data_IF_150430770095
#
_entry.id   IF_150430770095
#
_cell.length_a   1.000
_cell.length_b   1.000
_cell.length_c   1.000
_cell.angle_alpha   90.00
_cell.angle_beta   90.00
_cell.angle_gamma   90.00
#
_symmetry.space_group_name_H-M   'P 1'
#
loop_
_entity.id
_entity.type
_entity.pdbx_description
1 polymer ?
#
# COMPACT_ATOMS: atom_id res chain seq x y z
N UNK A 1 10.42 -7.29 -18.79
CA UNK A 1 9.50 -7.04 -16.70
C UNK A 1 9.00 -6.09 -16.95
N UNK A 2 7.54 -6.37 -17.50
CA UNK A 2 6.50 -5.11 -17.47
C UNK A 2 6.50 -4.28 -16.64
N UNK A 3 6.64 -2.99 -16.62
CA UNK A 3 7.15 -1.92 -16.02
C UNK A 3 5.57 -1.33 -14.97
N UNK A 4 4.63 -2.15 -14.89
CA UNK A 4 3.58 -1.90 -13.93
C UNK A 4 3.34 -2.03 -12.10
N UNK A 5 4.77 -2.73 -12.30
CA UNK A 5 4.59 -3.17 -11.03
C UNK A 5 5.48 -2.28 -9.91
N UNK A 6 4.63 -1.59 -9.07
CA UNK A 6 5.77 -1.01 -8.07
C UNK A 6 5.77 -1.22 -6.74
N UNK A 7 7.37 -1.47 -5.99
CA UNK A 7 6.96 -1.87 -5.13
C UNK A 7 8.39 -0.82 -4.19
N UNK A 8 8.03 -0.29 -2.98
CA UNK A 8 8.15 0.87 -1.61
C UNK A 8 8.18 0.31 -0.77
N UNK A 9 9.62 0.55 0.02
CA UNK A 9 9.68 0.44 1.32
C UNK A 9 9.63 1.75 2.12
N UNK A 10 9.06 1.64 3.49
CA UNK A 10 9.40 2.92 4.04
C UNK A 10 9.48 2.64 5.38
N UNK A 11 10.81 3.46 5.81
CA UNK A 11 11.57 3.27 6.58
C UNK A 11 11.07 4.09 8.13
N UNK A 12 10.15 4.21 8.27
CA UNK A 12 9.08 5.22 9.19
C UNK A 12 7.91 5.02 9.24
N UNK A 13 7.63 4.38 10.57
CA UNK A 13 6.60 4.80 11.42
C UNK A 13 6.43 5.33 12.35
N UNK A 14 5.77 6.74 12.74
CA UNK A 14 5.95 7.65 13.35
C UNK A 14 4.61 7.12 14.04
N UNK A 15 5.06 7.14 15.57
CA UNK A 15 4.07 6.71 17.05
C UNK A 15 2.43 7.78 16.77
N UNK A 16 2.74 8.79 15.81
CA UNK A 16 1.34 9.41 15.98
C UNK A 16 0.43 9.19 14.88
N UNK A 17 -0.72 8.23 14.40
CA UNK A 17 -1.33 7.80 13.54
C UNK A 17 -2.02 8.77 13.03
N UNK A 18 -2.45 9.92 13.17
CA UNK A 18 -2.67 11.09 11.91
C UNK A 18 -1.40 11.91 11.24
N UNK A 19 -0.41 11.72 11.97
CA UNK A 19 1.44 12.04 11.36
C UNK A 19 1.72 11.42 10.36
N UNK A 20 1.12 9.85 10.69
CA UNK A 20 1.39 8.69 10.11
C UNK A 20 1.28 9.02 8.28
N UNK A 21 0.06 8.74 8.30
CA UNK A 21 -1.24 9.40 7.55
C UNK A 21 -0.41 10.07 6.52
N UNK A 22 -0.08 11.34 7.23
CA UNK A 22 0.30 12.30 5.99
C UNK A 22 1.45 12.17 5.68
N UNK A 23 2.59 11.93 6.75
CA UNK A 23 3.92 11.49 5.72
C UNK A 23 3.98 10.40 4.69
N UNK A 24 3.30 9.37 4.90
CA UNK A 24 3.20 8.47 3.98
C UNK A 24 2.53 8.74 2.92
N UNK A 25 1.70 9.75 2.93
CA UNK A 25 0.76 10.66 1.89
C UNK A 25 2.19 11.52 1.22
N UNK A 26 2.52 11.87 1.83
CA UNK A 26 4.00 12.66 0.88
C UNK A 26 5.02 12.09 0.47
N UNK A 27 5.22 11.27 1.55
CA UNK A 27 6.71 10.47 0.79
C UNK A 27 6.13 9.76 -0.43
N UNK A 28 5.43 8.87 -0.30
CA UNK A 28 4.75 8.25 -2.07
C UNK A 28 4.63 9.51 -2.88
N UNK A 29 3.69 10.72 -2.37
CA UNK A 29 3.92 12.09 -3.78
C UNK A 29 5.17 12.27 -4.11
N UNK A 30 5.80 12.37 -3.65
CA UNK A 30 7.67 12.55 -3.41
C UNK A 30 8.22 11.87 -4.28
N UNK A 31 8.43 10.64 -4.11
CA UNK A 31 9.05 9.67 -4.66
C UNK A 31 8.36 9.24 -6.44
N UNK A 32 7.31 9.62 -6.45
CA UNK A 32 6.17 8.76 -7.39
C UNK A 32 5.89 10.04 -8.70
N UNK A 33 6.84 11.24 -8.33
CA UNK A 33 6.49 12.42 -9.25
C UNK A 33 6.35 12.33 -10.70
N UNK A 34 6.73 11.39 -11.30
CA UNK A 34 7.08 10.56 -12.61
C UNK A 34 6.38 9.31 -13.46
N UNK A 35 5.29 9.10 -12.23
CA UNK A 35 4.40 7.93 -12.74
C UNK A 35 3.22 8.28 -12.90
N UNK A 36 2.56 7.56 -14.44
CA UNK A 36 1.14 7.87 -14.58
C UNK A 36 0.06 7.21 -14.08
N UNK A 37 -0.74 7.43 -13.70
CA UNK A 37 -1.98 6.79 -13.27
C UNK A 37 -2.10 5.89 -14.53
N UNK A 38 -3.06 4.70 -14.09
CA UNK A 38 -3.72 3.80 -15.59
C UNK A 38 -4.53 3.67 -15.13
N UNK A 39 -5.22 3.18 -16.41
CA UNK A 39 -6.42 2.34 -15.85
C UNK A 39 -6.63 0.84 -15.98
N UNK A 40 -7.78 0.58 -15.32
CA UNK A 40 -7.44 -1.34 -15.03
C UNK A 40 -7.08 -1.67 -13.59
N UNK A 41 -7.57 -2.60 -13.58
CA UNK A 41 -8.24 -3.53 -12.02
C UNK A 41 -6.61 -3.55 -11.37
N UNK A 42 -6.36 -3.24 -10.33
CA UNK A 42 -5.59 -3.12 -9.49
C UNK A 42 -4.98 -4.54 -8.27
N UNK A 43 -4.32 -4.74 -7.82
CA UNK A 43 -3.89 -5.47 -6.73
C UNK A 43 -2.72 -4.48 -6.01
N UNK A 44 -3.09 -4.31 -4.74
CA UNK A 44 -2.29 -4.07 -3.64
C UNK A 44 -2.44 -4.84 -2.11
N UNK A 45 -0.64 -5.24 -2.14
CA UNK A 45 -0.35 -5.85 -0.89
C UNK A 45 0.33 -4.79 0.25
N UNK A 46 0.44 -4.85 1.61
CA UNK A 46 0.91 -4.06 2.44
C UNK A 46 1.21 -4.86 3.83
N UNK A 47 2.47 -4.85 4.08
CA UNK A 47 2.94 -5.03 4.83
C UNK A 47 3.28 -4.09 6.16
N UNK A 48 2.67 -4.37 7.20
CA UNK A 48 3.07 -3.83 8.30
C UNK A 48 3.88 -4.16 9.16
N UNK A 49 5.57 -3.91 9.37
CA UNK A 49 6.28 -4.47 10.65
C UNK A 49 6.76 -3.60 11.64
N UNK A 50 5.62 -4.35 12.69
CA UNK A 50 5.92 -3.77 13.81
C UNK A 50 6.78 -3.91 14.99
N UNK A 51 7.30 -3.23 15.84
CA UNK A 51 8.11 -3.46 17.01
C UNK A 51 6.94 -3.87 18.38
N UNK A 52 7.39 -4.82 19.02
CA UNK A 52 6.47 -4.91 20.23
C UNK A 52 6.45 -4.09 21.20
N UNK A 53 7.63 -3.12 20.98
CA UNK A 53 7.53 -1.79 21.96
C UNK A 53 6.32 -0.58 21.01
N UNK A 54 6.18 -0.73 20.02
CA UNK A 54 5.37 0.38 19.23
C UNK A 54 4.15 0.16 19.36
N UNK A 55 3.21 1.38 19.59
CA UNK A 55 1.87 2.06 19.38
C UNK A 55 1.29 0.63 18.83
N UNK A 56 -0.30 0.20 18.99
CA UNK A 56 -0.76 -0.68 17.73
C UNK A 56 -1.45 0.54 17.27
N UNK A 57 -1.20 0.23 15.62
CA UNK A 57 -2.09 1.01 14.79
C UNK A 57 -2.69 -0.07 13.81
N UNK A 58 -3.55 0.36 13.71
CA UNK A 58 -4.66 0.23 12.31
C UNK A 58 -4.48 -0.48 11.56
N UNK A 59 -4.67 -2.17 11.12
CA UNK A 59 -3.91 -1.99 9.87
C UNK A 59 -5.01 -1.88 8.89
N UNK A 60 -6.65 -1.12 8.89
CA UNK A 60 -7.44 -0.49 7.89
C UNK A 60 -7.08 1.13 7.91
N UNK A 61 -6.50 1.74 9.05
CA UNK A 61 -6.31 3.10 8.80
C UNK A 61 -4.80 3.31 7.98
N UNK A 62 -3.47 2.24 8.43
CA UNK A 62 -2.60 2.14 7.20
C UNK A 62 -3.14 1.76 6.37
N UNK A 63 -3.83 0.92 5.58
CA UNK A 63 -4.15 0.87 4.46
C UNK A 63 -4.64 2.17 3.54
N UNK A 64 -5.90 2.86 4.23
CA UNK A 64 -6.42 4.14 3.78
C UNK A 64 -5.53 4.79 3.23
N UNK A 65 -4.54 4.96 4.39
CA UNK A 65 -3.66 5.58 4.17
C UNK A 65 -2.47 5.64 2.96
N UNK A 66 -2.01 4.26 2.77
CA UNK A 66 -1.32 4.20 1.58
C UNK A 66 -1.91 3.89 0.70
N UNK A 67 -3.87 3.64 0.12
CA UNK A 67 -4.14 3.71 -1.42
C UNK A 67 -4.87 5.42 -0.97
N UNK A 68 -5.31 6.35 -0.69
CA UNK A 68 -5.28 7.58 -0.71
C UNK A 68 -4.01 8.20 -0.86
N UNK A 69 -2.66 7.61 -1.04
CA UNK A 69 -1.10 8.77 -1.09
C UNK A 69 -1.03 7.65 -2.33
N UNK A 70 -2.13 6.48 -3.05
CA UNK A 70 -1.15 5.92 -4.52
C UNK A 70 -2.33 6.41 -5.26
N UNK A 71 -3.64 6.82 -4.77
CA UNK A 71 -4.84 7.55 -5.82
C UNK A 71 -4.31 8.80 -6.53
N UNK A 72 -4.21 8.91 -7.80
CA UNK A 72 -4.01 9.96 -8.33
C UNK A 72 -2.21 9.68 -8.79
N UNK A 73 -0.91 8.84 -8.50
CA UNK A 73 -0.25 8.42 -8.81
C UNK A 73 0.38 7.22 -9.64
N UNK A 74 -0.87 5.88 -8.82
CA UNK A 74 -0.37 4.79 -9.47
C UNK A 74 -1.75 4.05 -9.97
N UNK A 75 -3.03 4.62 -9.79
CA UNK A 75 -4.09 4.23 -10.38
C UNK A 75 -4.81 5.53 -10.04
N UNK A 76 -6.04 5.50 -10.86
CA UNK A 76 -6.83 7.25 -11.12
C UNK A 76 -7.84 7.03 -9.82
N UNK A 77 -8.02 5.81 -9.04
CA UNK A 77 -9.25 5.91 -8.21
C UNK A 77 -8.80 4.90 -7.60
N UNK A 78 -9.11 5.10 -6.10
CA UNK A 78 -9.33 3.50 -5.09
C UNK A 78 -9.86 2.53 -5.66
N UNK A 79 -11.39 3.00 -5.99
CA UNK A 79 -12.24 1.66 -6.76
C UNK A 79 -11.61 1.03 -7.47
N UNK A 80 -10.42 1.38 -7.85
CA UNK A 80 -9.80 0.25 -9.09
C UNK A 80 -8.84 -0.74 -8.57
N UNK A 81 -8.41 -0.80 -7.09
CA UNK A 81 -7.96 -1.60 -6.27
C UNK A 81 -9.14 -2.71 -6.05
N UNK A 82 -8.80 -4.08 -7.04
CA UNK A 82 -9.86 -4.90 -6.70
C UNK A 82 -9.57 -5.87 -5.84
N UNK A 83 -8.42 -5.98 -5.63
CA UNK A 83 -7.97 -6.82 -4.42
C UNK A 83 -6.54 -6.05 -3.54
N UNK A 84 -7.30 -6.28 -2.05
CA UNK A 84 -6.18 -5.80 -0.85
C UNK A 84 -5.82 -6.88 -0.56
N UNK A 85 -4.67 -6.95 -0.10
CA UNK A 85 -4.08 -7.75 0.76
C UNK A 85 -3.29 -6.70 1.93
N UNK A 86 -3.71 -6.83 3.24
CA UNK A 86 -2.96 -6.07 4.27
C UNK A 86 -2.71 -6.47 5.55
N UNK A 87 -0.96 -7.06 6.12
CA UNK A 87 -0.54 -8.02 6.65
C UNK A 87 0.01 -7.03 7.86
N UNK A 88 -0.18 -7.48 9.21
CA UNK A 88 0.70 -7.35 10.02
C UNK A 88 1.31 -8.13 10.44
N UNK A 89 3.12 -8.05 10.29
CA UNK A 89 4.23 -8.63 10.65
C UNK A 89 4.89 -8.34 12.12
N UNK A 90 5.54 -9.13 12.63
CA UNK A 90 6.51 -8.70 13.99
C UNK A 90 8.11 -8.19 12.90
N UNK A 91 8.69 -7.43 13.45
CA UNK A 91 9.79 -6.86 12.77
C UNK A 91 10.94 -6.25 14.32
N UNK A 92 11.83 -6.07 13.77
CA UNK A 92 12.80 -4.91 14.84
C UNK A 92 12.94 -3.94 14.55
N UNK A 93 11.96 -3.49 14.04
CA UNK A 93 11.85 -1.72 13.66
C UNK A 93 10.52 -1.74 12.86
N UNK A 94 9.54 -0.22 13.16
CA UNK A 94 8.92 -0.01 12.38
C UNK A 94 8.95 0.56 10.63
N UNK A 95 8.32 -0.62 9.88
CA UNK A 95 7.69 -0.56 8.67
C UNK A 95 6.63 -0.75 7.71
N UNK A 96 6.92 0.31 6.91
CA UNK A 96 5.81 -0.29 5.64
C UNK A 96 6.54 -0.75 4.46
N UNK A 97 6.15 -2.16 3.84
CA UNK A 97 6.25 -2.20 2.96
C UNK A 97 4.97 -2.44 1.99
N UNK A 98 4.62 -1.59 0.22
CA UNK A 98 3.75 -1.63 -0.43
C UNK A 98 4.18 -2.27 -1.59
N UNK A 99 3.39 -3.43 -2.64
CA UNK A 99 3.10 -3.43 -3.58
C UNK A 99 1.68 -3.22 -4.38
N UNK A 100 1.74 -2.74 -5.51
CA UNK A 100 1.12 -2.21 -6.22
C UNK A 100 1.26 -2.45 -7.66
N UNK A 101 0.31 -3.23 -7.90
CA UNK A 101 0.63 -4.01 -9.53
C UNK A 101 -0.95 -4.06 -9.99
N UNK A 102 -1.25 -4.04 -11.91
CA UNK A 102 -2.09 -4.31 -12.61
C UNK A 102 -2.24 -5.87 -11.65
N UNK A 103 -3.60 -6.37 -12.03
CA UNK A 103 -4.31 -7.66 -11.15
C UNK A 103 -4.10 -8.52 -12.36
N UNK A 104 -3.95 -10.16 -12.24
CA UNK A 104 -4.21 -10.57 -12.93
C UNK A 104 -5.47 -11.37 -13.01
N UNK A 105 -6.06 -11.82 -14.11
CA UNK A 105 -7.50 -12.29 -14.17
C UNK A 105 -7.53 -13.38 -12.95
N UNK A 106 -8.74 -13.18 -12.26
CA UNK A 106 -8.66 -13.92 -11.08
C UNK A 106 -9.83 -14.92 -11.64
N UNK A 107 -9.92 -16.14 -11.81
CA UNK A 107 -10.60 -17.61 -11.91
C UNK A 107 -11.60 -17.44 -10.76
N UNK A 108 -12.72 -17.62 -10.51
CA UNK A 108 -13.46 -18.34 -9.20
C UNK A 108 -13.66 -20.02 -10.23
N UNK A 109 -12.78 -21.17 -9.66
CA UNK A 109 -12.80 -22.31 -9.60
C UNK A 109 -14.32 -22.82 -9.34
N UNK A 110 -15.15 -22.66 -9.97
CA UNK A 110 -16.31 -23.46 -9.82
C UNK A 110 -15.78 -24.99 -9.14
N UNK A 111 -16.86 -25.17 -7.77
CA UNK A 111 -16.22 -26.47 -7.23
C UNK A 111 -17.27 -27.43 -8.56
N UNK A 112 -16.29 -29.15 -8.52
CA UNK A 112 -16.06 -29.66 -9.16
C UNK A 112 -16.72 -31.10 -8.47
#
# INVERSE_FOLDING_TARGET
MSGDELNLRVDAVTTQTRRFKSLIGEFFRLEFKRTQPKWGPYEVCIEVARDPASPDHDVDGVAKAVLDALTGVVFHDDSQVERLLVTRVEGDRPRIAVTARPMQEVRILEDA
#
